data_IF_822772300543
#
_entry.id   IF_822772300543
#
_cell.length_a   1.000
_cell.length_b   1.000
_cell.length_c   1.000
_cell.angle_alpha   90.00
_cell.angle_beta   90.00
_cell.angle_gamma   90.00
#
_symmetry.space_group_name_H-M   'P 1'
#
loop_
_entity.id
_entity.type
_entity.pdbx_description
1 polymer ?
#
# COMPACT_ATOMS: atom_id res chain seq x y z
N UNK A 1 7.26 3.64 14.80
CA UNK A 1 6.41 4.58 14.74
C UNK A 1 6.64 5.49 13.63
N UNK A 2 5.71 5.90 13.10
CA UNK A 2 6.20 6.30 11.77
C UNK A 2 4.94 7.70 11.66
N UNK A 3 3.60 7.58 12.45
CA UNK A 3 2.14 8.58 11.97
C UNK A 3 1.82 9.52 12.97
N UNK A 4 3.59 10.11 13.67
CA UNK A 4 2.51 11.15 14.69
C UNK A 4 3.63 12.36 14.79
N UNK A 5 3.74 12.81 13.68
CA UNK A 5 4.20 14.12 12.98
C UNK A 5 2.94 15.00 11.79
N UNK A 6 1.92 15.40 12.54
CA UNK A 6 0.77 16.34 12.06
C UNK A 6 0.54 16.76 10.58
N UNK A 7 1.61 16.75 9.85
CA UNK A 7 1.37 17.49 8.63
C UNK A 7 1.69 16.74 7.33
N UNK A 8 3.23 15.91 7.38
CA UNK A 8 3.50 14.92 6.51
C UNK A 8 3.54 13.77 6.80
N UNK A 9 2.69 13.04 7.43
CA UNK A 9 2.34 11.79 7.76
C UNK A 9 1.49 11.12 6.80
N UNK A 10 1.07 11.52 5.73
CA UNK A 10 0.73 11.37 4.75
C UNK A 10 1.46 10.82 3.69
N UNK A 11 2.31 11.95 2.74
CA UNK A 11 3.59 11.84 2.51
C UNK A 11 4.61 10.63 2.75
N UNK A 12 4.99 10.83 3.98
CA UNK A 12 5.77 9.74 4.63
C UNK A 12 5.02 8.16 5.04
N UNK A 13 3.92 8.51 5.29
CA UNK A 13 3.36 6.89 5.49
C UNK A 13 2.94 5.80 4.18
N UNK A 14 2.70 7.01 3.15
CA UNK A 14 2.67 6.25 1.45
C UNK A 14 3.99 5.31 1.09
N UNK A 15 5.24 6.32 1.22
CA UNK A 15 6.66 6.38 1.29
C UNK A 15 7.06 4.56 1.84
N UNK A 16 6.47 4.90 3.38
CA UNK A 16 6.92 4.17 3.79
C UNK A 16 6.07 2.58 3.56
N UNK A 17 4.81 3.41 3.56
CA UNK A 17 4.20 1.98 3.03
C UNK A 17 4.16 1.31 1.70
N UNK A 18 4.47 1.76 0.71
CA UNK A 18 4.94 1.23 -0.61
C UNK A 18 6.10 0.32 -0.46
N UNK A 19 7.21 0.22 0.86
CA UNK A 19 8.18 -0.30 0.82
C UNK A 19 8.16 -1.09 1.65
N UNK A 20 7.47 -0.97 2.27
CA UNK A 20 6.82 -2.02 3.63
C UNK A 20 6.01 -2.89 2.64
N UNK A 21 5.32 -2.35 1.84
CA UNK A 21 4.17 -3.71 1.37
C UNK A 21 4.76 -4.20 0.71
N UNK A 22 5.94 -4.32 -0.31
CA UNK A 22 6.57 -4.30 -1.49
C UNK A 22 7.72 -5.73 -0.41
N UNK A 23 8.22 -5.75 0.92
CA UNK A 23 8.93 -6.40 1.91
C UNK A 23 8.19 -7.06 2.24
N UNK A 24 6.93 -6.84 3.00
CA UNK A 24 6.38 -7.68 3.75
C UNK A 24 4.91 -8.57 3.22
N UNK A 25 4.49 -7.81 2.35
CA UNK A 25 3.13 -8.34 1.76
C UNK A 25 2.58 -7.97 2.53
N UNK A 26 1.20 -7.88 1.69
CA UNK A 26 -0.28 -7.48 2.04
C UNK A 26 -0.80 -8.25 3.05
N UNK A 27 -0.42 -9.41 3.86
CA UNK A 27 -0.27 -9.79 5.14
C UNK A 27 0.51 -9.36 6.17
N UNK A 28 1.49 -8.71 5.81
CA UNK A 28 1.91 -7.60 7.29
C UNK A 28 1.32 -6.83 7.44
N UNK A 29 0.09 -6.09 6.89
CA UNK A 29 -0.34 -5.01 7.19
C UNK A 29 -1.75 -5.13 8.09
N UNK A 30 -2.00 -4.97 9.73
CA UNK A 30 -3.14 -5.36 10.23
C UNK A 30 -4.80 -4.93 9.50
N UNK A 31 -5.38 -6.05 9.86
CA UNK A 31 -6.23 -6.54 8.76
C UNK A 31 -7.54 -5.34 9.36
N UNK A 32 -7.85 -4.61 10.70
CA UNK A 32 -8.37 -3.41 10.95
C UNK A 32 -8.15 -2.00 10.16
N UNK A 33 -6.87 -1.83 9.68
CA UNK A 33 -6.42 -0.54 8.71
C UNK A 33 -6.81 -1.00 7.18
N UNK A 34 -6.66 -2.31 6.92
CA UNK A 34 -6.81 -2.38 5.63
C UNK A 34 -9.12 -2.29 5.17
N UNK A 35 -9.50 -2.39 6.43
CA UNK A 35 -11.23 -2.18 6.81
C UNK A 35 -11.01 -0.68 6.44
N UNK A 36 -9.96 -0.14 7.02
CA UNK A 36 -10.78 1.16 7.09
C UNK A 36 -9.95 2.40 5.52
N UNK A 37 -9.33 1.36 4.82
CA UNK A 37 -9.13 1.76 3.70
C UNK A 37 -9.92 2.26 2.52
N UNK A 38 -10.08 3.55 2.54
CA UNK A 38 -10.83 4.04 1.44
C UNK A 38 -10.63 3.79 -0.05
N UNK A 39 -11.65 3.02 -1.37
CA UNK A 39 -11.16 2.64 -2.19
C UNK A 39 -9.84 1.53 -2.43
N UNK A 40 -10.06 0.45 -1.74
CA UNK A 40 -9.08 -0.59 -1.28
C UNK A 40 -9.59 -1.17 -2.57
N UNK A 41 -10.80 -1.91 -2.70
CA UNK A 41 -11.23 -2.46 -3.84
C UNK A 41 -10.40 -2.27 -5.68
N UNK A 42 -10.32 -1.23 -5.28
CA UNK A 42 -9.73 -0.41 -6.79
C UNK A 42 -8.35 -0.26 -7.09
N UNK A 43 -7.60 -0.25 -5.71
CA UNK A 43 -6.11 -0.41 -5.36
C UNK A 43 -6.06 -1.39 -5.54
N UNK A 44 -6.50 -2.52 -4.87
CA UNK A 44 -6.06 -4.12 -5.39
C UNK A 44 -6.56 -4.65 -6.48
N UNK A 45 -7.47 -3.79 -7.38
CA UNK A 45 -7.19 -4.30 -8.54
C UNK A 45 -6.20 -3.51 -9.62
N UNK A 46 -6.22 -2.04 -9.58
CA UNK A 46 -4.93 -1.71 -9.78
C UNK A 46 -3.38 -1.98 -9.54
N UNK A 47 -3.50 -2.66 -8.68
CA UNK A 47 -2.19 -3.42 -8.52
C UNK A 47 -1.97 -4.53 -9.12
N UNK A 48 -3.14 -5.68 -9.29
CA UNK A 48 -2.79 -6.83 -9.80
C UNK A 48 -2.47 -6.49 -11.63
N UNK A 49 -3.56 -5.17 -12.07
CA UNK A 49 -3.27 -4.63 -13.26
C UNK A 49 -1.73 -4.38 -13.76
N UNK A 50 -1.07 -3.57 -12.39
CA UNK A 50 0.42 -3.00 -12.88
C UNK A 50 1.31 -4.89 -12.59
N UNK A 51 0.83 -5.06 -12.10
CA UNK A 51 1.40 -6.80 -11.94
C UNK A 51 1.07 -6.71 -13.17
N UNK A 52 0.35 -7.46 -13.56
CA UNK A 52 0.58 -8.63 -14.70
C UNK A 52 1.02 -7.28 -16.17
N UNK A 53 0.89 -6.43 -16.17
CA UNK A 53 1.42 -5.65 -17.30
C UNK A 53 2.93 -5.31 -17.03
N UNK A 54 3.41 -5.19 -16.02
CA UNK A 54 5.23 -5.70 -15.62
C UNK A 54 5.63 -6.82 -16.32
N UNK A 55 4.44 -8.41 -15.79
CA UNK A 55 5.10 -9.13 -16.69
C UNK A 55 4.80 -9.60 -17.94
N UNK A 56 3.98 -9.14 -18.32
CA UNK A 56 3.74 -8.94 -19.62
C UNK A 56 4.68 -8.44 -20.90
N UNK A 57 5.69 -7.28 -20.18
CA UNK A 57 6.75 -6.87 -20.91
C UNK A 57 8.05 -7.41 -21.12
N UNK A 58 7.99 -8.69 -20.51
CA UNK A 58 9.34 -9.54 -20.51
C UNK A 58 8.99 -10.04 -21.00
#
# INVERSE_FOLDING_TARGET
MAVNLGDDADTTGAIYGQLAGAYYGESGIPAHWKQQLAFKPQMENMADQLYQAGWANQ
#
